data_IF_634464611152
#
_entry.id   IF_634464611152
#
_cell.length_a   1.000
_cell.length_b   1.000
_cell.length_c   1.000
_cell.angle_alpha   90.00
_cell.angle_beta   90.00
_cell.angle_gamma   90.00
#
_symmetry.space_group_name_H-M   'P 1'
#
loop_
_entity.id
_entity.type
_entity.pdbx_description
1 polymer ?
#
# COMPACT_ATOMS: atom_id res chain seq x y z
N UNK A 1 -21.16 -2.16 11.41
CA UNK A 1 -19.68 -2.46 11.98
C UNK A 1 -18.97 -1.79 11.05
N UNK A 2 -18.44 -1.18 11.44
CA UNK A 2 -17.23 -0.71 10.32
C UNK A 2 -16.43 -2.01 9.47
N UNK A 3 -16.03 -1.36 8.33
CA UNK A 3 -15.08 -1.98 7.74
C UNK A 3 -13.82 -1.91 7.82
N UNK A 4 -13.01 -2.71 8.10
CA UNK A 4 -11.49 -2.96 8.03
C UNK A 4 -10.50 -2.82 6.23
N UNK A 5 -9.64 -1.88 6.46
CA UNK A 5 -9.09 -1.39 5.31
C UNK A 5 -7.42 -1.43 6.34
N UNK A 6 -6.48 -2.45 4.78
CA UNK A 6 -5.03 -2.19 5.53
C UNK A 6 -4.52 -0.86 4.78
N UNK A 7 -3.55 -0.13 5.14
CA UNK A 7 -2.97 1.01 4.62
C UNK A 7 -1.49 0.78 4.80
N UNK A 8 -0.82 0.51 3.25
CA UNK A 8 0.59 1.08 3.83
C UNK A 8 1.57 1.98 3.85
N UNK A 9 2.60 2.65 4.05
CA UNK A 9 2.72 4.14 3.81
C UNK A 9 2.36 5.19 5.02
N UNK A 10 1.91 4.65 5.98
CA UNK A 10 0.77 5.00 6.60
C UNK A 10 1.31 6.25 7.57
N UNK A 11 2.61 6.08 7.78
CA UNK A 11 3.25 7.23 8.83
C UNK A 11 3.04 8.64 8.70
N UNK A 12 3.06 9.10 6.95
CA UNK A 12 3.60 10.11 6.80
C UNK A 12 2.67 10.89 5.19
N UNK A 13 2.99 12.09 4.92
CA UNK A 13 2.22 12.48 3.65
C UNK A 13 0.99 12.08 2.92
N UNK A 14 0.78 11.72 1.87
CA UNK A 14 -0.38 10.74 1.51
C UNK A 14 -1.18 9.94 2.23
N UNK A 15 -0.35 9.22 2.97
CA UNK A 15 -0.72 7.83 3.83
C UNK A 15 -1.50 7.87 4.84
N UNK A 16 -0.58 9.32 5.37
CA UNK A 16 -1.26 9.35 7.15
C UNK A 16 -2.68 9.94 6.30
N UNK A 17 -2.59 11.33 5.47
CA UNK A 17 -3.72 11.94 5.62
C UNK A 17 -5.07 11.20 5.06
N UNK A 18 -4.68 9.73 4.39
CA UNK A 18 -5.72 9.17 4.14
C UNK A 18 -5.91 8.26 5.50
N UNK A 19 -4.99 7.72 6.28
CA UNK A 19 -5.81 7.06 7.32
C UNK A 19 -6.65 8.07 8.13
N UNK A 20 -6.20 9.48 8.42
CA UNK A 20 -7.28 10.60 9.04
C UNK A 20 -8.43 10.62 8.37
N UNK A 21 -8.66 10.24 7.19
CA UNK A 21 -10.07 10.85 6.43
C UNK A 21 -10.91 9.56 6.24
N UNK A 22 -10.02 7.86 6.12
CA UNK A 22 -10.79 6.86 6.37
C UNK A 22 -11.14 6.62 7.66
N UNK A 23 -10.70 7.25 8.62
CA UNK A 23 -11.18 7.17 10.18
C UNK A 23 -12.50 7.76 10.27
N UNK A 24 -12.52 9.39 10.28
CA UNK A 24 -13.98 9.42 9.98
C UNK A 24 -15.09 9.12 8.79
N UNK A 25 -14.44 8.31 7.91
CA UNK A 25 -15.55 8.38 7.08
C UNK A 25 -15.85 6.78 7.39
N UNK A 26 -15.55 6.52 8.50
CA UNK A 26 -16.20 5.25 9.45
C UNK A 26 -15.37 3.82 9.03
N UNK A 27 -14.30 3.80 8.81
CA UNK A 27 -13.01 2.51 8.33
C UNK A 27 -12.51 2.43 9.97
N UNK A 28 -11.87 1.39 10.07
CA UNK A 28 -11.09 0.62 11.11
C UNK A 28 -9.70 0.47 9.93
N UNK A 29 -8.85 0.63 10.70
CA UNK A 29 -7.41 0.33 9.95
C UNK A 29 -6.22 -0.29 10.39
N UNK A 30 -5.71 -1.16 9.96
CA UNK A 30 -4.74 -1.49 9.71
C UNK A 30 -3.24 -0.88 9.56
N UNK A 31 -2.47 -0.28 10.10
CA UNK A 31 -1.49 0.58 9.28
C UNK A 31 -0.07 0.09 9.33
N UNK A 32 0.63 -0.01 8.51
CA UNK A 32 1.69 -0.49 7.97
C UNK A 32 2.88 0.59 7.60
N UNK A 33 4.01 0.24 7.77
CA UNK A 33 5.08 1.37 7.83
C UNK A 33 6.40 0.85 8.11
N UNK A 34 7.71 1.05 7.84
CA UNK A 34 8.79 0.90 8.48
C UNK A 34 9.41 1.24 9.73
N UNK A 35 9.21 2.39 10.19
CA UNK A 35 8.93 3.16 11.13
C UNK A 35 8.13 2.88 12.59
N UNK A 36 8.37 2.27 13.80
CA UNK A 36 7.17 1.70 14.38
C UNK A 36 6.43 3.14 15.16
N UNK A 37 7.51 3.94 15.64
CA UNK A 37 7.64 4.85 16.20
C UNK A 37 6.56 6.25 16.10
N UNK A 38 6.65 6.68 14.35
CA UNK A 38 5.99 7.12 13.71
C UNK A 38 4.66 6.68 13.58
N UNK A 39 4.45 5.34 13.29
CA UNK A 39 3.27 4.87 12.82
C UNK A 39 2.56 4.27 13.80
N UNK A 40 3.02 4.62 15.07
CA UNK A 40 2.26 4.48 16.49
C UNK A 40 1.09 5.46 16.85
N UNK A 41 2.39 6.71 16.29
CA UNK A 41 1.11 8.23 16.44
C UNK A 41 0.43 8.11 15.47
N UNK A 42 0.84 7.86 14.37
CA UNK A 42 -0.80 7.57 13.72
C UNK A 42 -2.04 6.92 13.95
N UNK A 43 -1.23 5.51 14.59
CA UNK A 43 -2.64 4.92 15.14
C UNK A 43 -3.13 5.82 16.37
N UNK A 44 -2.67 6.00 16.89
CA UNK A 44 -3.36 6.79 18.07
C UNK A 44 -4.60 8.15 17.49
N UNK A 45 -3.56 9.09 16.59
CA UNK A 45 -4.05 9.82 16.27
C UNK A 45 -5.92 9.12 15.48
N UNK A 46 -5.64 7.95 14.78
CA UNK A 46 -6.78 7.57 13.92
C UNK A 46 -7.65 6.85 14.87
N UNK A 47 -7.27 6.32 16.62
CA UNK A 47 -8.05 5.72 17.14
C UNK A 47 -8.67 7.13 18.18
N UNK A 48 -8.08 8.55 18.35
CA UNK A 48 -9.05 9.78 18.73
C UNK A 48 -10.00 9.60 17.80
N UNK A 49 -10.26 9.55 16.51
CA UNK A 49 -11.18 10.01 16.18
C UNK A 49 -12.61 8.77 15.69
N UNK A 50 -12.21 8.05 17.08
CA UNK A 50 -13.41 7.20 17.31
C UNK A 50 -13.09 5.51 16.09
N UNK A 51 -11.95 5.19 15.33
CA UNK A 51 -11.97 4.23 14.67
C UNK A 51 -11.07 3.19 15.07
N UNK A 52 -11.19 1.72 15.16
CA UNK A 52 -9.80 1.39 15.77
C UNK A 52 -8.46 1.46 15.09
N UNK A 53 -7.71 1.17 15.40
CA UNK A 53 -6.60 1.48 14.31
C UNK A 53 -5.20 -0.12 15.51
N UNK A 54 -5.10 -0.87 14.63
CA UNK A 54 -3.99 -1.94 14.93
C UNK A 54 -2.99 -1.22 13.75
N UNK A 55 -1.17 -1.42 14.24
CA UNK A 55 -0.43 -1.63 13.13
C UNK A 55 0.62 -2.40 13.06
N UNK A 56 1.51 -2.72 12.10
CA UNK A 56 2.50 -3.97 11.75
C UNK A 56 3.71 -2.78 11.49
N UNK A 57 4.80 -2.49 11.96
CA UNK A 57 5.96 -2.28 11.45
C UNK A 57 6.84 -2.99 10.38
N UNK A 58 7.59 -2.62 9.62
CA UNK A 58 8.04 -3.31 8.47
C UNK A 58 8.04 -3.36 7.35
N UNK A 59 8.74 -3.65 6.14
CA UNK A 59 8.32 -3.80 4.67
C UNK A 59 7.62 -4.67 4.63
N UNK A 60 6.25 -4.31 3.59
CA UNK A 60 5.35 -5.40 3.27
C UNK A 60 6.04 -5.93 2.56
N UNK A 61 6.61 -5.28 1.40
CA UNK A 61 7.71 -6.40 0.33
C UNK A 61 8.00 -7.87 1.31
N UNK A 62 8.17 -7.76 2.47
CA UNK A 62 7.96 -9.09 3.21
C UNK A 62 7.11 -10.20 3.24
N UNK A 63 7.02 -10.75 2.95
CA UNK A 63 5.98 -12.12 3.14
C UNK A 63 5.11 -11.96 4.46
N UNK A 64 6.18 -12.20 5.64
CA UNK A 64 5.40 -12.77 7.39
C UNK A 64 4.94 -11.04 7.19
N UNK A 65 5.49 -9.92 7.10
CA UNK A 65 4.85 -8.27 7.17
C UNK A 65 3.46 -8.49 6.57
N UNK A 66 3.43 -8.96 5.30
CA UNK A 66 2.06 -8.55 4.76
C UNK A 66 1.05 -9.76 4.86
N UNK A 67 1.86 -11.17 5.39
CA UNK A 67 0.72 -12.23 5.81
C UNK A 67 0.09 -11.61 7.31
N UNK A 68 1.09 -10.74 8.22
CA UNK A 68 0.85 -9.81 9.56
C UNK A 68 -0.72 -9.21 9.76
N UNK A 69 -0.46 -8.50 8.10
CA UNK A 69 -1.67 -7.35 8.10
C UNK A 69 -2.82 -7.58 7.58
N UNK A 70 -2.84 -8.90 7.01
CA UNK A 70 -4.25 -9.32 6.54
C UNK A 70 -4.51 -10.25 8.05
N UNK A 71 -3.89 -11.07 8.49
CA UNK A 71 -4.14 -11.50 9.97
C UNK A 71 -5.22 -10.85 10.93
N UNK A 72 -4.15 -9.20 11.10
CA UNK A 72 -4.64 -8.18 12.36
C UNK A 72 -5.88 -7.46 11.33
N UNK A 73 -6.41 -7.49 9.84
CA UNK A 73 -7.48 -6.84 9.61
C UNK A 73 -8.07 -7.98 9.59
N UNK A 74 -8.36 -9.43 9.48
CA UNK A 74 -9.44 -10.21 9.73
C UNK A 74 -9.87 -10.21 11.37
N UNK A 75 -8.99 -10.41 12.30
CA UNK A 75 -9.01 -10.28 13.38
C UNK A 75 -9.47 -8.79 13.99
N UNK A 76 -9.22 -7.64 13.35
CA UNK A 76 -10.33 -6.24 13.75
C UNK A 76 -11.81 -6.91 12.99
N UNK A 77 -11.98 -7.85 12.02
CA UNK A 77 -13.38 -7.79 11.45
C UNK A 77 -13.61 -7.34 10.29
N UNK A 78 -14.93 -7.64 9.76
CA UNK A 78 -15.03 -7.14 8.40
C UNK A 78 -13.94 -6.73 7.29
N UNK A 79 -12.95 -7.48 7.01
CA UNK A 79 -11.68 -6.99 6.50
C UNK A 79 -12.85 -7.18 4.72
N UNK A 80 -12.54 -5.43 3.99
CA UNK A 80 -12.70 -5.17 3.18
C UNK A 80 -11.70 -5.18 1.88
N UNK A 81 -10.80 -4.52 2.42
CA UNK A 81 -9.23 -4.76 1.34
C UNK A 81 -7.84 -3.95 1.44
N UNK A 82 -7.40 -3.45 0.82
CA UNK A 82 -6.35 -2.66 0.90
C UNK A 82 -6.06 -1.45 0.04
N UNK A 83 -5.00 -0.70 0.54
CA UNK A 83 -4.78 0.24 0.14
C UNK A 83 -2.79 0.75 0.29
N UNK A 84 -2.57 0.22 -1.13
CA UNK A 84 -1.03 0.33 -1.18
C UNK A 84 -0.83 1.56 -1.79
N UNK A 85 -0.05 2.36 -0.69
CA UNK A 85 0.36 3.30 -0.75
C UNK A 85 1.68 3.50 -0.34
N UNK A 86 2.53 2.52 0.28
CA UNK A 86 4.12 2.52 0.25
C UNK A 86 4.88 3.34 -1.13
N UNK A 87 5.75 3.56 -0.70
CA UNK A 87 6.94 3.49 -2.26
C UNK A 87 8.31 4.40 -1.61
N UNK A 88 9.01 4.03 -2.37
CA UNK A 88 10.44 4.43 -2.41
C UNK A 88 10.99 5.01 -3.46
N UNK A 89 11.46 6.53 -3.59
CA UNK A 89 12.19 7.14 -4.58
C UNK A 89 13.71 7.22 -4.13
N UNK A 90 14.57 7.11 -5.07
CA UNK A 90 16.12 7.44 -5.10
C UNK A 90 16.26 8.06 -6.58
N UNK A 91 15.82 9.27 -6.27
CA UNK A 91 16.31 10.08 -7.85
C UNK A 91 18.01 10.91 -7.45
N UNK A 92 17.93 11.00 -8.94
CA UNK A 92 19.50 11.55 -8.97
C UNK A 92 20.18 10.19 -10.15
N UNK A 93 20.83 9.08 -10.16
CA UNK A 93 21.29 8.63 -10.42
C UNK A 93 20.69 8.37 -12.05
N UNK A 94 21.30 8.46 -13.25
CA UNK A 94 20.46 7.95 -14.02
C UNK A 94 20.63 5.72 -13.74
N UNK A 95 19.22 5.26 -14.58
CA UNK A 95 19.26 3.83 -14.29
C UNK A 95 20.56 3.01 -13.87
N UNK A 96 21.27 3.24 -15.28
CA UNK A 96 22.28 2.09 -15.30
C UNK A 96 23.97 2.52 -14.23
N UNK A 97 23.50 4.12 -13.61
CA UNK A 97 24.73 3.98 -12.90
C UNK A 97 24.36 3.88 -11.27
N UNK A 98 23.09 3.56 -11.28
CA UNK A 98 22.17 3.16 -10.09
C UNK A 98 22.42 2.23 -9.08
N UNK A 99 23.09 2.00 -7.70
CA UNK A 99 23.00 0.65 -6.68
C UNK A 99 22.48 -0.29 -7.05
N UNK A 100 22.46 -1.63 -7.05
CA UNK A 100 21.90 -2.61 -6.72
C UNK A 100 20.56 -2.81 -5.98
N UNK A 101 21.17 -2.60 -4.89
CA UNK A 101 20.65 -2.05 -3.93
C UNK A 101 19.70 -1.48 -3.71
N UNK A 102 19.62 -0.19 -3.73
CA UNK A 102 18.92 0.89 -4.53
C UNK A 102 17.93 0.70 -5.35
N UNK A 103 18.33 0.02 -5.97
CA UNK A 103 17.18 -1.04 -7.53
C UNK A 103 16.52 -2.19 -6.48
N UNK A 104 16.55 -2.69 -6.01
CA UNK A 104 15.73 -3.78 -5.20
C UNK A 104 14.93 -2.75 -3.97
N UNK A 105 15.74 -2.05 -3.24
CA UNK A 105 15.00 -1.37 -2.53
C UNK A 105 13.74 -0.87 -3.15
N UNK A 106 13.76 -0.06 -4.33
CA UNK A 106 12.32 0.42 -4.60
C UNK A 106 11.87 -0.53 -5.49
N UNK A 107 12.07 -1.45 -5.83
CA UNK A 107 11.36 -2.75 -6.53
C UNK A 107 10.62 -3.38 -5.39
N UNK A 108 11.16 -3.67 -3.67
CA UNK A 108 10.44 -4.26 -3.19
C UNK A 108 9.03 -3.15 -2.42
N UNK A 109 9.48 -1.87 -2.32
CA UNK A 109 8.43 -1.08 -1.45
C UNK A 109 7.59 -0.57 -2.39
N UNK A 110 7.82 -0.84 -4.06
CA UNK A 110 6.55 -0.17 -4.55
C UNK A 110 5.80 -1.37 -5.43
N UNK A 111 6.55 -2.19 -5.60
CA UNK A 111 6.35 -3.65 -6.41
C UNK A 111 5.90 -4.70 -5.61
N UNK A 112 6.88 -5.62 -5.12
CA UNK A 112 6.77 -6.75 -4.44
C UNK A 112 5.56 -6.45 -2.91
N UNK A 113 5.72 -5.16 -2.51
CA UNK A 113 4.91 -4.77 -1.53
C UNK A 113 3.08 -5.25 -1.89
N UNK A 114 3.15 -4.52 -2.82
CA UNK A 114 1.86 -4.48 -3.78
C UNK A 114 1.24 -5.93 -4.11
N UNK A 115 2.41 -6.92 -4.57
CA UNK A 115 2.67 -8.28 -4.62
C UNK A 115 1.73 -8.89 -3.50
N UNK A 116 2.58 -9.20 -2.28
CA UNK A 116 2.69 -9.90 -1.14
C UNK A 116 1.48 -9.07 -0.39
N UNK A 117 0.34 -8.30 -0.37
CA UNK A 117 -0.37 -7.76 -0.23
C UNK A 117 -1.84 -8.75 -0.73
N UNK A 118 -1.64 -8.50 -1.95
CA UNK A 118 -2.29 -9.47 -3.25
C UNK A 118 -2.88 -10.66 -2.98
N UNK A 119 -0.84 -11.46 -2.64
CA UNK A 119 -1.33 -12.80 -2.04
C UNK A 119 -1.58 -13.70 -1.58
N UNK A 120 -2.10 -12.20 -0.24
CA UNK A 120 -2.79 -13.07 1.32
C UNK A 120 -3.87 -12.34 1.86
N UNK A 121 -4.07 -11.12 0.88
CA UNK A 121 -5.52 -10.79 0.97
C UNK A 121 -6.56 -11.10 -0.14
N UNK A 122 -5.89 -11.32 -1.31
CA UNK A 122 -7.20 -12.12 -2.23
C UNK A 122 -7.98 -13.31 -1.84
N UNK A 123 -7.10 -14.17 -1.08
CA UNK A 123 -7.72 -15.48 -0.79
C UNK A 123 -8.74 -14.88 -0.33
N UNK A 124 -8.69 -14.20 1.25
CA UNK A 124 -9.74 -14.09 1.69
C UNK A 124 -10.77 -13.22 1.42
N UNK A 125 -10.87 -12.01 0.32
CA UNK A 125 -11.47 -11.50 -0.41
C UNK A 125 -12.30 -11.97 -1.58
N UNK A 126 -12.06 -12.96 -1.91
CA UNK A 126 -12.39 -13.91 -3.10
C UNK A 126 -13.63 -15.12 -2.00
N UNK A 127 -13.33 -15.39 -1.04
CA UNK A 127 -13.94 -16.31 -0.23
C UNK A 127 -14.99 -15.77 0.46
N UNK A 128 -15.39 -14.40 0.14
CA UNK A 128 -16.48 -13.27 0.98
C UNK A 128 -17.09 -12.91 -0.26
N UNK A 129 -16.92 -13.00 -1.89
CA UNK A 129 -17.09 -12.52 -2.73
C UNK A 129 -17.21 -10.89 -3.42
N UNK A 130 -16.50 -10.36 -2.32
CA UNK A 130 -16.34 -9.11 -2.59
C UNK A 130 -14.75 -8.51 -1.94
N UNK A 131 -14.43 -7.06 -2.37
CA UNK A 131 -13.25 -6.58 -1.81
C UNK A 131 -12.69 -5.82 -2.42
N UNK A 132 -11.46 -4.62 -1.88
CA UNK A 132 -11.01 -3.93 -2.90
C UNK A 132 -9.35 -3.91 -2.49
N UNK A 133 -9.09 -3.34 -3.63
CA UNK A 133 -7.59 -3.19 -3.86
C UNK A 133 -6.86 -2.16 -4.48
N UNK A 134 -6.73 -0.93 -4.00
CA UNK A 134 -6.24 0.38 -4.58
C UNK A 134 -5.02 0.19 -4.47
N UNK A 135 -4.12 0.63 -5.54
CA UNK A 135 -2.81 0.85 -5.74
C UNK A 135 -2.48 2.29 -5.86
N UNK A 136 -1.67 2.71 -5.45
CA UNK A 136 -1.31 4.44 -5.38
C UNK A 136 -0.09 4.42 -6.18
N UNK A 137 -0.90 4.84 -7.90
CA UNK A 137 0.26 5.03 -9.01
C UNK A 137 0.72 6.00 -9.11
N UNK A 138 1.45 6.42 -9.41
CA UNK A 138 2.06 8.01 -10.17
C UNK A 138 2.55 8.01 -11.95
N UNK A 139 2.19 9.44 -12.36
CA UNK A 139 2.33 9.54 -13.80
C UNK A 139 3.65 9.09 -14.18
N UNK A 140 4.74 9.23 -13.11
CA UNK A 140 6.38 8.39 -13.37
C UNK A 140 5.79 7.28 -14.27
N UNK A 141 5.18 6.37 -13.85
CA UNK A 141 4.91 4.50 -14.87
C UNK A 141 5.12 5.28 -16.63
N UNK A 142 4.32 6.05 -16.78
CA UNK A 142 4.52 6.46 -18.11
C UNK A 142 5.24 7.82 -18.67
N UNK A 143 6.08 7.75 -17.93
CA UNK A 143 7.11 8.88 -18.25
C UNK A 143 8.48 8.44 -18.31
N UNK A 144 9.48 9.46 -18.92
CA UNK A 144 10.89 8.79 -18.99
C UNK A 144 11.63 10.15 -18.64
N UNK A 145 11.73 10.14 -17.30
CA UNK A 145 12.57 11.47 -17.02
C UNK A 145 13.78 10.21 -16.19
N UNK A 146 14.94 11.13 -17.12
CA UNK A 146 16.44 10.95 -16.21
C UNK A 146 16.36 10.85 -14.91
N UNK A 147 16.69 10.19 -13.89
CA UNK A 147 17.21 10.40 -12.55
C UNK A 147 16.04 9.59 -11.63
N UNK A 148 14.96 9.28 -12.28
CA UNK A 148 13.96 8.43 -11.90
C UNK A 148 13.20 7.00 -12.15
N UNK A 149 14.39 6.37 -12.95
CA UNK A 149 14.02 5.07 -13.77
C UNK A 149 13.85 4.09 -12.85
N UNK A 150 14.30 3.90 -12.04
CA UNK A 150 14.00 2.25 -10.95
C UNK A 150 12.49 2.65 -10.26
N UNK A 151 11.97 3.87 -9.90
CA UNK A 151 10.67 4.37 -9.46
C UNK A 151 9.86 3.99 -10.85
N UNK A 152 10.14 4.57 -11.86
CA UNK A 152 9.36 4.40 -13.29
C UNK A 152 9.22 2.96 -13.53
N UNK A 153 10.04 2.16 -13.52
CA UNK A 153 9.86 1.32 -13.90
C UNK A 153 8.89 0.17 -12.56
N UNK A 154 9.37 0.26 -11.32
CA UNK A 154 8.61 -0.34 -10.39
C UNK A 154 6.91 0.21 -10.67
N UNK A 155 6.70 1.34 -10.83
CA UNK A 155 5.50 2.26 -10.95
C UNK A 155 4.94 1.60 -11.83
N UNK A 156 5.24 1.44 -13.39
CA UNK A 156 4.68 1.03 -14.54
C UNK A 156 4.65 -0.66 -14.25
N UNK A 157 5.07 -1.79 -13.51
CA UNK A 157 5.07 -2.99 -13.33
C UNK A 157 4.04 -2.92 -12.18
N UNK A 158 4.02 -2.14 -11.39
CA UNK A 158 3.00 -1.90 -10.46
C UNK A 158 1.40 -1.97 -10.99
N UNK A 159 1.07 -1.16 -11.90
CA UNK A 159 0.10 -0.84 -12.15
C UNK A 159 -0.59 -1.76 -13.20
N UNK A 160 0.17 -2.80 -13.99
CA UNK A 160 0.38 -3.68 -14.68
C UNK A 160 -0.10 -4.70 -14.11
N UNK A 161 0.46 -4.84 -12.62
CA UNK A 161 -0.18 -6.25 -11.30
C UNK A 161 -1.59 -5.74 -10.85
N UNK A 162 -1.67 -4.51 -10.88
CA UNK A 162 -3.15 -4.23 -10.70
C UNK A 162 -4.18 -4.36 -11.95
N UNK A 163 -3.84 -3.68 -12.95
CA UNK A 163 -4.59 -4.82 -14.59
C UNK A 163 -4.81 -6.28 -14.61
N UNK A 164 -3.70 -6.79 -14.17
CA UNK A 164 -3.74 -8.31 -14.03
C UNK A 164 -4.59 -9.04 -12.87
N UNK A 165 -4.65 -8.38 -11.51
CA UNK A 165 -5.45 -8.58 -10.62
C UNK A 165 -6.83 -8.36 -11.19
N UNK A 166 -7.33 -7.25 -11.72
CA UNK A 166 -8.76 -6.72 -11.99
C UNK A 166 -9.37 -8.00 -13.17
N UNK A 167 -8.35 -8.59 -13.43
CA UNK A 167 -8.82 -9.26 -14.98
C UNK A 167 -9.14 -10.70 -14.36
N UNK A 168 -8.40 -11.35 -13.49
CA UNK A 168 -7.93 -12.55 -12.73
C UNK A 168 -9.16 -12.75 -11.95
N UNK A 169 -9.66 -11.57 -11.06
CA UNK A 169 -10.39 -12.20 -9.74
C UNK A 169 -11.69 -10.20 -9.83
N UNK A 170 -12.31 -10.81 -10.78
CA UNK A 170 -13.10 -9.60 -10.56
C UNK A 170 -14.11 -9.28 -10.01
N UNK A 171 -14.37 -10.23 -8.72
CA UNK A 171 -15.27 -10.06 -7.80
C UNK A 171 -14.37 -9.14 -6.72
N UNK A 172 -13.17 -8.44 -6.62
CA UNK A 172 -12.05 -7.81 -6.38
C UNK A 172 -12.12 -6.62 -6.93
N UNK A 173 -12.80 -5.21 -6.46
CA UNK A 173 -12.70 -3.79 -7.35
C UNK A 173 -11.17 -3.79 -7.12
N UNK A 174 -10.11 -3.83 -8.08
CA UNK A 174 -8.98 -3.24 -8.21
C UNK A 174 -8.72 -2.40 -9.11
N UNK A 175 -8.19 -1.46 -8.76
CA UNK A 175 -7.58 0.13 -9.40
C UNK A 175 -6.64 0.73 -9.22
N UNK A 176 -5.63 1.34 -10.04
CA UNK A 176 -4.55 2.47 -9.83
C UNK A 176 -5.41 4.15 -9.58
N UNK A 177 -5.04 4.46 -8.48
CA UNK A 177 -5.50 6.04 -8.29
C UNK A 177 -3.89 6.85 -8.41
N UNK A 178 -4.06 7.64 -8.98
CA UNK A 178 -3.13 8.78 -9.32
C UNK A 178 -2.87 9.89 -8.83
N UNK A 179 -2.48 10.56 -7.61
CA UNK A 179 -3.10 11.81 -6.89
C UNK A 179 -2.41 12.89 -7.22
N UNK A 180 -1.76 12.63 -8.56
CA UNK A 180 -1.05 14.09 -9.55
C UNK A 180 0.28 14.28 -8.49
N UNK A 181 0.44 15.86 -8.60
CA UNK A 181 1.52 16.29 -7.54
C UNK A 181 1.24 16.33 -6.90
N UNK A 182 1.79 16.44 -5.13
CA UNK A 182 1.74 16.37 -4.19
C UNK A 182 2.89 17.50 -3.33
N UNK A 183 2.22 18.16 -3.04
CA UNK A 183 3.12 19.42 -2.19
C UNK A 183 3.43 18.66 -0.49
#
# INVERSE_FOLDING_TARGET
MRKTLILTGASRGIGKALALELAKEGFDLVLNARKEASLRAVAEEVQALGARAVYVAGSAGKAEVAHALVERAEALGNFAGYIHNAGVLHPGPLLFELAEELFLEVLEANLLAGYQLARFAYPVLRRKGEGLAVYVGSGAAESNLPGIGAYAVAKAAEEHLARQLAAEAPEVACFVYRPGVVE
#
